data_IF_742567040679
#
_entry.id   IF_742567040679
#
_cell.length_a   1.000
_cell.length_b   1.000
_cell.length_c   1.000
_cell.angle_alpha   90.00
_cell.angle_beta   90.00
_cell.angle_gamma   90.00
#
_symmetry.space_group_name_H-M   'P 1'
#
loop_
_entity.id
_entity.type
_entity.pdbx_description
1 polymer ?
#
# COMPACT_ATOMS: atom_id res chain seq x y z
N UNK A 1 19.76 24.35 -2.59
CA UNK A 1 18.40 23.94 -3.22
C UNK A 1 17.90 22.40 -2.75
N UNK A 2 17.29 21.98 -2.02
CA UNK A 2 16.77 20.60 -1.42
C UNK A 2 16.13 20.04 -2.46
N UNK A 3 16.48 19.23 -3.24
CA UNK A 3 15.76 18.38 -4.07
C UNK A 3 14.68 17.35 -3.45
N UNK A 4 13.64 17.94 -2.84
CA UNK A 4 12.23 16.55 -2.37
C UNK A 4 12.84 15.53 -2.76
N UNK A 5 13.56 14.38 -2.60
CA UNK A 5 13.60 12.91 -3.49
C UNK A 5 12.07 12.70 -3.53
N UNK A 6 11.30 12.71 -4.73
CA UNK A 6 10.42 12.09 -5.09
C UNK A 6 10.04 10.16 -5.05
N UNK A 7 9.51 9.59 -4.28
CA UNK A 7 9.47 8.57 -4.08
C UNK A 7 8.61 7.78 -4.84
N UNK A 8 9.27 6.28 -5.39
CA UNK A 8 8.03 5.50 -6.17
C UNK A 8 6.74 5.44 -5.58
N UNK A 9 5.83 5.38 -6.42
CA UNK A 9 4.36 4.11 -6.01
C UNK A 9 4.59 2.74 -6.12
N UNK A 10 4.02 1.77 -5.69
CA UNK A 10 4.63 0.46 -5.62
C UNK A 10 3.24 -0.20 -5.65
N UNK A 11 2.87 -1.01 -6.40
CA UNK A 11 1.47 -1.95 -6.66
C UNK A 11 1.52 -3.62 -6.06
N UNK A 12 1.18 -4.00 -5.32
CA UNK A 12 1.57 -5.52 -4.97
C UNK A 12 0.17 -6.25 -5.57
N UNK A 13 0.38 -6.96 -6.31
CA UNK A 13 -1.21 -7.81 -7.13
C UNK A 13 -0.77 -9.24 -6.71
N UNK A 14 -1.46 -10.54 -7.01
CA UNK A 14 -1.64 -11.71 -7.08
C UNK A 14 -2.94 -12.27 -6.16
N UNK A 15 -3.02 -13.79 -6.43
CA UNK A 15 -4.27 -13.95 -6.15
C UNK A 15 -4.07 -14.26 -4.10
N UNK A 16 -5.80 -14.29 -4.20
CA UNK A 16 -5.90 -13.94 -2.44
C UNK A 16 -4.87 -15.22 -1.66
N UNK A 17 -4.18 -14.72 -0.77
CA UNK A 17 -3.52 -15.69 0.33
C UNK A 17 -2.02 -15.66 0.19
N UNK A 18 -1.50 -15.46 -1.17
CA UNK A 18 -0.38 -15.40 -1.60
C UNK A 18 0.53 -14.09 -0.65
N UNK A 19 0.36 -14.12 0.53
CA UNK A 19 1.21 -12.93 1.50
C UNK A 19 0.69 -11.56 0.97
N UNK A 20 0.24 -10.86 0.23
CA UNK A 20 0.66 -9.48 -0.10
C UNK A 20 0.71 -8.51 0.81
N UNK A 21 -0.34 -8.33 1.78
CA UNK A 21 -0.54 -7.71 2.77
C UNK A 21 0.38 -7.66 4.07
N UNK A 22 1.15 -9.06 4.40
CA UNK A 22 2.13 -8.98 5.19
C UNK A 22 3.81 -9.16 4.75
N UNK A 23 3.77 -9.01 3.07
CA UNK A 23 4.95 -7.95 2.67
C UNK A 23 4.81 -6.85 2.59
N UNK A 24 3.63 -6.00 2.51
CA UNK A 24 3.80 -4.75 2.24
C UNK A 24 3.92 -4.11 4.01
N UNK A 25 3.09 -4.68 5.24
CA UNK A 25 3.32 -4.25 6.54
C UNK A 25 5.09 -4.55 6.58
N UNK A 26 5.31 -5.78 6.38
CA UNK A 26 6.83 -5.44 6.39
C UNK A 26 7.93 -4.48 5.94
N UNK A 27 7.48 -4.43 4.43
CA UNK A 27 8.42 -3.41 3.68
C UNK A 27 8.44 -2.21 4.32
N UNK A 28 7.13 -1.56 5.02
CA UNK A 28 7.10 -0.28 5.51
C UNK A 28 7.81 -0.37 6.90
N UNK A 29 7.50 -1.39 7.63
CA UNK A 29 7.92 -1.06 8.81
C UNK A 29 9.65 -1.07 8.50
N UNK A 30 9.96 -1.27 7.68
CA UNK A 30 11.88 -1.32 7.77
C UNK A 30 11.87 -0.27 7.31
N UNK A 31 10.99 0.97 5.97
CA UNK A 31 11.34 2.05 5.47
C UNK A 31 10.29 2.29 6.16
N UNK A 32 10.49 3.42 6.60
CA UNK A 32 9.48 4.59 7.61
C UNK A 32 8.74 5.52 6.28
N UNK A 33 9.71 6.16 5.25
CA UNK A 33 9.40 6.74 4.26
C UNK A 33 8.34 6.44 2.83
N UNK A 34 7.93 4.78 3.36
CA UNK A 34 7.10 4.54 2.38
C UNK A 34 5.93 4.29 3.63
N UNK A 35 4.54 4.32 2.88
CA UNK A 35 3.15 3.78 3.72
C UNK A 35 2.77 2.67 2.86
N UNK A 36 1.88 1.87 3.47
CA UNK A 36 0.77 1.10 3.09
C UNK A 36 -0.24 0.87 3.23
N UNK A 37 -0.96 1.14 2.12
CA UNK A 37 -2.77 1.15 1.35
C UNK A 37 -3.02 -0.10 1.41
N UNK A 38 -3.69 -0.44 2.42
CA UNK A 38 -5.35 -1.88 1.70
C UNK A 38 -6.55 -0.80 0.78
N UNK A 39 -5.63 -1.28 -0.58
CA UNK A 39 -6.88 -0.85 -1.39
C UNK A 39 -8.64 -1.41 -1.06
N UNK A 40 -8.38 -2.71 -0.57
CA UNK A 40 -10.02 -3.21 -0.02
C UNK A 40 -10.49 -2.56 0.76
N UNK A 41 -9.69 -2.02 2.17
CA UNK A 41 -10.04 -1.46 3.29
C UNK A 41 -10.41 -0.63 2.58
N UNK A 42 -9.92 0.83 2.16
CA UNK A 42 -10.03 2.06 1.72
C UNK A 42 -11.12 1.97 0.85
N UNK A 43 -11.14 1.16 -0.24
CA UNK A 43 -13.13 1.37 -0.70
C UNK A 43 -14.25 1.12 -0.35
N UNK A 44 -13.79 -0.11 1.08
CA UNK A 44 -14.75 -0.15 1.71
C UNK A 44 -15.13 0.79 2.52
N UNK A 45 -14.20 1.56 2.89
CA UNK A 45 -14.37 3.12 3.92
C UNK A 45 -14.55 4.17 2.78
N UNK A 46 -14.18 4.47 1.47
CA UNK A 46 -14.44 5.47 0.87
C UNK A 46 -16.09 5.31 0.12
N UNK A 47 -16.88 3.86 0.52
CA UNK A 47 -18.28 3.65 0.03
C UNK A 47 -17.87 3.52 -1.60
N UNK A 48 -16.79 3.52 -1.98
CA UNK A 48 -17.00 2.65 -3.83
C UNK A 48 -17.13 1.46 -4.38
N UNK A 49 -17.42 0.63 -3.17
CA UNK A 49 -18.42 -0.43 -3.66
C UNK A 49 -19.85 -0.02 -3.22
N UNK A 50 -20.68 -0.52 -4.65
CA UNK A 50 -21.58 -1.11 -4.66
C UNK A 50 -22.00 -2.03 -3.55
N UNK A 51 -22.91 -1.86 -2.83
CA UNK A 51 -23.53 -3.04 -2.25
C UNK A 51 -24.75 -3.76 -3.16
#
# INVERSE_FOLDING_TARGET
>A
MSSTKQLPNIVVCGTPGVGKSRLCEELCSKNKSLTYVNINELAKQEKFLLE
#
